data_IF_559359261806
#
_entry.id   IF_559359261806
#
_cell.length_a   1.000
_cell.length_b   1.000
_cell.length_c   1.000
_cell.angle_alpha   90.00
_cell.angle_beta   90.00
_cell.angle_gamma   90.00
#
_symmetry.space_group_name_H-M   'P 1'
#
loop_
_entity.id
_entity.type
_entity.pdbx_description
1 polymer ?
#
# COMPACT_ATOMS: atom_id res chain seq x y z
N UNK A 1 0.47 6.80 16.78
CA UNK A 1 2.05 6.94 15.89
C UNK A 1 2.49 8.15 16.08
N UNK A 2 3.98 7.64 16.02
CA UNK A 2 4.95 9.19 15.91
C UNK A 2 4.77 9.93 14.59
N UNK A 3 4.93 11.34 14.80
CA UNK A 3 5.17 12.10 13.24
C UNK A 3 6.29 11.43 12.77
N UNK A 4 7.33 11.50 13.36
CA UNK A 4 8.65 10.92 12.49
C UNK A 4 8.16 9.40 11.86
N UNK A 5 7.75 8.54 12.75
CA UNK A 5 7.42 7.16 11.85
C UNK A 5 6.35 7.40 10.90
N UNK A 6 5.50 8.24 10.95
CA UNK A 6 4.73 8.38 9.94
C UNK A 6 4.93 9.01 8.33
N UNK A 7 6.23 9.73 8.64
CA UNK A 7 6.94 10.53 7.98
C UNK A 7 7.78 9.65 6.67
N UNK A 8 8.61 8.80 7.64
CA UNK A 8 9.37 7.95 7.59
C UNK A 8 8.57 6.60 6.35
N UNK A 9 7.54 6.32 6.92
CA UNK A 9 6.34 5.59 5.92
C UNK A 9 5.96 6.26 4.57
N UNK A 10 5.50 7.16 4.74
CA UNK A 10 5.24 8.16 3.34
C UNK A 10 6.86 7.74 2.59
N UNK A 11 7.84 8.11 3.02
CA UNK A 11 8.83 8.49 1.88
C UNK A 11 9.04 6.90 1.37
N UNK A 12 9.11 5.80 2.31
CA UNK A 12 8.93 4.06 2.02
C UNK A 12 8.06 4.16 0.92
N UNK A 13 6.51 5.00 0.85
CA UNK A 13 5.49 4.74 0.28
C UNK A 13 5.79 5.73 -1.22
N UNK A 14 6.04 6.72 -1.09
CA UNK A 14 6.56 7.76 -2.30
C UNK A 14 7.92 6.64 -3.13
N UNK A 15 8.85 6.41 -2.83
CA UNK A 15 9.81 5.94 -2.94
C UNK A 15 9.26 4.57 -3.80
N UNK A 16 8.68 3.87 -3.47
CA UNK A 16 7.74 2.87 -4.32
C UNK A 16 6.89 2.97 -5.44
N UNK A 17 6.51 4.00 -5.42
CA UNK A 17 5.53 4.63 -6.28
C UNK A 17 6.24 5.03 -6.88
N UNK A 18 7.56 5.51 -7.30
CA UNK A 18 7.92 6.18 -8.36
C UNK A 18 8.66 4.86 -9.07
N UNK A 19 9.29 3.97 -8.30
CA UNK A 19 10.03 2.95 -8.60
C UNK A 19 8.74 2.36 -9.54
N UNK A 20 7.78 2.08 -9.12
CA UNK A 20 6.56 1.02 -9.79
C UNK A 20 6.15 2.04 -11.34
N UNK A 21 5.61 3.20 -10.99
CA UNK A 21 5.45 4.30 -12.29
C UNK A 21 6.86 4.42 -13.52
N UNK A 22 7.96 3.89 -12.81
CA UNK A 22 9.08 3.89 -13.90
C UNK A 22 9.08 2.68 -14.80
N UNK A 23 8.47 1.93 -14.62
CA UNK A 23 8.52 0.23 -15.35
C UNK A 23 7.61 0.70 -16.31
N UNK A 24 8.57 -0.06 -17.39
CA UNK A 24 8.19 0.11 -18.73
C UNK A 24 6.62 -0.36 -18.97
N UNK A 25 6.57 -1.70 -18.44
CA UNK A 25 5.39 -2.17 -18.66
C UNK A 25 4.38 -2.08 -17.50
N UNK A 26 3.25 -1.39 -17.59
CA UNK A 26 2.30 -0.91 -16.28
C UNK A 26 0.89 -1.85 -16.47
N UNK A 27 0.97 -3.19 -16.29
CA UNK A 27 -0.38 -3.76 -16.44
C UNK A 27 -1.22 -3.10 -15.56
N UNK A 28 -2.53 -3.67 -15.71
CA UNK A 28 -4.09 -2.94 -14.81
C UNK A 28 -3.45 -3.42 -13.50
N UNK A 29 -3.15 -4.17 -12.83
CA UNK A 29 -2.71 -4.26 -11.55
C UNK A 29 -1.57 -3.41 -10.88
N UNK A 30 -0.59 -3.48 -11.41
CA UNK A 30 0.40 -2.62 -11.21
C UNK A 30 -0.31 -0.82 -11.34
N UNK A 31 -1.24 -0.62 -11.74
CA UNK A 31 -1.56 0.75 -11.48
C UNK A 31 -2.87 0.79 -10.63
N UNK A 32 -3.53 -0.23 -10.62
CA UNK A 32 -4.23 -0.17 -9.33
C UNK A 32 -3.08 -0.20 -7.93
N UNK A 33 -2.31 -0.56 -7.81
CA UNK A 33 -1.14 -0.69 -6.64
C UNK A 33 -0.70 0.71 -6.41
N UNK A 34 -0.28 1.56 -7.66
CA UNK A 34 0.08 3.03 -7.19
C UNK A 34 -0.89 3.85 -7.46
N UNK A 35 -2.12 3.56 -7.62
CA UNK A 35 -3.44 4.47 -6.82
C UNK A 35 -3.78 4.06 -5.79
N UNK A 36 -3.71 3.31 -5.14
CA UNK A 36 -4.14 2.92 -3.86
C UNK A 36 -2.47 3.60 -2.91
N UNK A 37 -1.14 3.29 -3.34
CA UNK A 37 -0.65 3.86 -2.98
C UNK A 37 -0.34 5.10 -2.78
N UNK A 38 -0.96 6.21 -3.53
CA UNK A 38 -1.56 7.19 -3.77
C UNK A 38 -2.19 7.69 -2.56
N UNK A 39 -3.14 6.80 -2.48
CA UNK A 39 -4.42 7.18 -1.90
C UNK A 39 -4.08 7.02 -0.09
N UNK A 40 -2.98 5.91 -0.04
CA UNK A 40 -3.07 5.81 1.24
C UNK A 40 -1.75 6.87 1.68
N UNK A 41 -0.81 7.28 0.46
CA UNK A 41 0.40 8.69 0.40
C UNK A 41 -0.67 9.85 1.80
N UNK A 42 -1.55 10.27 0.82
CA UNK A 42 -2.16 11.24 1.38
C UNK A 42 -3.21 11.10 2.29
N UNK A 43 -3.35 10.10 3.14
CA UNK A 43 -4.68 9.77 4.19
C UNK A 43 -3.77 9.54 5.49
N UNK A 44 -2.83 9.20 5.42
CA UNK A 44 -1.72 8.47 6.44
C UNK A 44 -1.55 9.55 7.73
N UNK A 45 -1.36 10.40 7.69
CA UNK A 45 -1.22 11.49 8.62
C UNK A 45 -2.31 12.13 9.08
N UNK A 46 -3.88 11.51 8.58
CA UNK A 46 -5.18 12.14 9.06
C UNK A 46 -5.55 11.06 9.60
N UNK A 47 -5.52 9.77 8.98
CA UNK A 47 -6.38 8.67 9.89
C UNK A 47 -5.89 8.07 11.47
N UNK A 48 -7.22 7.79 12.00
CA UNK A 48 -6.92 7.61 13.51
C UNK A 48 -5.61 6.72 13.70
N UNK A 49 -5.92 5.58 13.10
CA UNK A 49 -5.25 4.25 13.03
C UNK A 49 -4.44 3.70 11.87
N UNK A 50 -3.07 5.04 11.77
CA UNK A 50 -2.38 4.67 10.62
C UNK A 50 -1.82 3.25 10.34
N UNK A 51 -1.40 2.58 10.98
CA UNK A 51 -1.06 1.10 11.21
C UNK A 51 -1.62 0.16 10.25
N UNK A 52 -3.38 0.49 10.61
CA UNK A 52 -4.02 -0.35 9.96
C UNK A 52 -4.03 -0.16 8.89
N UNK A 53 -4.11 1.13 8.51
CA UNK A 53 -4.23 1.34 6.66
C UNK A 53 -2.68 0.80 5.87
N UNK A 54 -2.14 0.90 6.86
CA UNK A 54 -0.53 0.20 6.18
C UNK A 54 -0.55 -1.40 5.89
N UNK A 55 -1.18 -1.98 7.39
CA UNK A 55 -1.67 -3.21 7.30
C UNK A 55 -2.39 -3.43 5.76
N UNK A 56 -4.11 -2.74 5.42
CA UNK A 56 -4.52 -3.25 4.47
C UNK A 56 -3.48 -2.68 3.15
N UNK A 57 -2.92 -2.07 2.92
CA UNK A 57 -2.03 -1.63 2.05
C UNK A 57 -1.15 -2.66 1.56
N UNK A 58 0.01 -3.45 2.59
CA UNK A 58 0.70 -4.35 2.07
C UNK A 58 -0.11 -5.70 2.03
N UNK A 59 -1.31 -6.08 2.64
CA UNK A 59 -2.04 -7.34 2.21
C UNK A 59 -2.60 -6.59 0.84
N UNK A 60 -3.06 -5.72 0.20
CA UNK A 60 -3.67 -5.51 -0.92
C UNK A 60 -2.77 -5.67 -1.98
N UNK A 61 -1.21 -5.04 -1.88
CA UNK A 61 -0.17 -4.95 -2.39
C UNK A 61 0.12 -6.77 -2.72
N UNK A 62 0.01 -7.34 -1.98
CA UNK A 62 0.29 -8.80 -2.08
C UNK A 62 -0.41 -9.80 -2.77
N UNK A 63 -1.85 -9.11 -2.39
CA UNK A 63 -2.97 -9.97 -3.47
C UNK A 63 -2.70 -9.55 -4.54
N UNK A 64 -2.96 -8.07 -5.35
CA UNK A 64 -2.68 -8.40 -6.23
C UNK A 64 -1.71 -8.61 -6.64
N UNK A 65 -0.44 -8.39 -6.33
CA UNK A 65 1.03 -9.04 -7.18
C UNK A 65 1.08 -10.58 -7.51
N UNK A 66 0.06 -11.27 -6.38
CA UNK A 66 -0.16 -12.18 -6.44
C UNK A 66 -1.06 -12.69 -7.53
N UNK A 67 -2.22 -12.19 -7.28
CA UNK A 67 -3.03 -12.75 -8.93
C UNK A 67 -2.82 -12.26 -10.55
N UNK A 68 -1.83 -10.92 -10.36
CA UNK A 68 -1.76 -10.55 -11.86
C UNK A 68 -0.21 -10.57 -12.17
N UNK A 69 0.60 -11.43 -11.31
CA UNK A 69 1.77 -12.13 -11.39
C UNK A 69 2.70 -10.85 -11.37
N UNK A 70 2.82 -9.97 -10.81
CA UNK A 70 3.67 -8.62 -10.38
C UNK A 70 4.82 -9.35 -9.32
N UNK A 71 6.00 -8.52 -9.74
CA UNK A 71 7.01 -9.19 -9.07
C UNK A 71 7.66 -7.99 -8.23
N UNK A 72 7.88 -8.28 -7.23
CA UNK A 72 8.67 -7.05 -6.46
C UNK A 72 10.19 -7.37 -5.97
N UNK A 73 10.85 -7.07 -6.86
CA UNK A 73 12.32 -7.46 -6.83
C UNK A 73 13.09 -6.56 -6.23
N UNK A 74 14.62 -6.44 -5.60
CA UNK A 74 15.63 -5.66 -5.13
C UNK A 74 15.16 -4.87 -4.21
N UNK A 75 14.97 -3.24 -5.03
CA UNK A 75 14.80 -2.34 -3.97
C UNK A 75 13.26 -2.23 -3.56
N UNK A 76 12.46 -2.61 -4.35
CA UNK A 76 10.85 -2.72 -4.49
C UNK A 76 10.60 -3.73 -3.37
N UNK A 77 10.96 -5.02 -3.26
CA UNK A 77 11.07 -5.87 -2.35
C UNK A 77 11.22 -5.42 -0.87
N UNK A 78 12.53 -4.48 -0.98
CA UNK A 78 12.76 -4.20 0.25
C UNK A 78 12.16 -3.26 0.89
N UNK A 79 11.11 -1.92 -0.19
CA UNK A 79 10.18 -1.34 0.34
C UNK A 79 9.04 -1.77 1.04
N UNK A 80 8.86 -2.97 0.47
CA UNK A 80 7.59 -3.14 0.54
C UNK A 80 7.80 -4.14 1.93
N UNK A 81 8.90 -4.87 2.29
CA UNK A 81 9.40 -4.92 3.79
C UNK A 81 9.37 -4.59 4.69
N UNK A 82 9.48 -3.33 4.63
CA UNK A 82 9.66 -1.91 5.33
C UNK A 82 8.59 -2.02 5.86
N UNK A 83 7.61 -1.52 4.70
CA UNK A 83 5.59 -1.65 5.39
C UNK A 83 5.37 -2.19 5.97
N UNK A 84 5.41 -4.01 5.75
CA UNK A 84 5.39 -5.41 6.59
C UNK A 84 5.85 -4.85 7.69
N UNK A 85 6.83 -4.83 7.90
CA UNK A 85 7.93 -4.25 9.30
C UNK A 85 6.90 -3.25 10.09
N UNK A 86 6.41 -2.48 9.63
CA UNK A 86 5.80 -1.63 9.83
C UNK A 86 4.53 -1.70 11.05
N UNK A 87 3.98 -2.04 9.60
CA UNK A 87 2.65 -2.93 10.30
C UNK A 87 2.27 -4.03 11.10
N UNK A 88 3.49 -4.70 11.75
CA UNK A 88 3.86 -5.62 12.38
C UNK A 88 4.09 -5.16 13.48
N UNK A 89 4.53 -4.03 14.04
CA UNK A 89 4.98 -3.29 15.21
C UNK A 89 3.91 -2.96 15.77
N UNK A 90 2.44 -2.91 14.80
CA UNK A 90 1.17 -2.54 15.51
C UNK A 90 0.55 -3.84 16.70
N UNK A 91 0.89 -4.60 16.38
CA UNK A 91 0.99 -6.11 16.74
C UNK A 91 -0.55 -6.81 15.72
N UNK A 92 -0.77 -5.72 14.73
CA UNK A 92 -1.84 -6.50 14.03
C UNK A 92 -1.47 -7.72 13.09
N UNK A 93 -2.54 -8.91 13.82
CA UNK A 93 -2.30 -10.21 12.74
C UNK A 93 -2.94 -10.58 12.16
N UNK A 94 -2.92 -11.79 11.74
CA UNK A 94 -3.80 -12.51 10.47
C UNK A 94 -5.38 -12.77 10.66
N UNK A 95 -5.97 -11.94 12.32
CA UNK A 95 -7.11 -12.31 12.48
C UNK A 95 -8.39 -10.97 11.41
N UNK A 96 -7.74 -10.72 11.06
CA UNK A 96 -8.19 -9.15 10.13
C UNK A 96 -8.45 -10.07 8.50
N UNK A 97 -9.00 -11.11 8.83
CA UNK A 97 -9.66 -11.76 7.17
C UNK A 97 -10.68 -10.82 6.27
N UNK A 98 -10.50 -9.52 6.16
CA UNK A 98 -10.92 -8.98 5.26
C UNK A 98 -10.28 -9.45 3.92
N UNK A 99 -11.67 -8.91 3.06
CA UNK A 99 -10.84 -9.15 1.44
C UNK A 99 -9.85 -8.36 1.26
N UNK A 100 -8.65 -8.09 1.22
CA UNK A 100 -7.75 -7.48 0.86
C UNK A 100 -7.44 -7.04 -0.51
N UNK A 101 -8.03 -7.41 -1.09
CA UNK A 101 -8.35 -7.45 -2.86
C UNK A 101 -9.05 -6.54 -3.03
N UNK A 102 -9.93 -5.56 -2.85
CA UNK A 102 -10.92 -4.66 -2.66
C UNK A 102 -10.12 -3.51 -2.61
N UNK A 103 -10.15 -2.70 -4.13
CA UNK A 103 -9.17 -1.79 -4.02
C UNK A 103 -10.36 -0.88 -3.57
N UNK A 104 -11.96 -0.85 -3.42
CA UNK A 104 -12.74 0.30 -2.53
C UNK A 104 -11.87 0.22 -1.28
N UNK A 105 -11.77 -0.40 -0.49
CA UNK A 105 -11.14 -0.21 0.86
C UNK A 105 -10.54 0.95 1.48
N UNK A 106 -9.76 1.06 0.28
CA UNK A 106 -8.96 2.98 0.05
C UNK A 106 -9.49 3.95 -0.06
N UNK A 107 -11.22 4.14 -0.78
CA UNK A 107 -11.68 5.47 -0.98
C UNK A 107 -13.17 5.50 -0.30
N UNK A 108 -13.57 6.74 0.63
CA UNK A 108 -14.50 7.05 0.58
C UNK A 108 -15.76 6.89 -0.29
N UNK A 109 -16.87 6.57 0.43
CA UNK A 109 -18.15 6.81 -0.66
C UNK A 109 -17.88 8.30 -1.50
N UNK A 110 -17.73 8.89 -1.56
CA UNK A 110 -17.89 10.61 -2.07
C UNK A 110 -16.20 10.12 -3.07
N UNK A 111 -15.40 8.77 -2.81
CA UNK A 111 -14.40 9.40 -3.44
C UNK A 111 -14.52 8.58 -5.08
N UNK A 112 -13.87 9.18 -6.18
CA UNK A 112 -13.90 8.28 -6.79
C UNK A 112 -12.81 7.49 -7.20
N UNK A 113 -13.34 6.42 -7.65
CA UNK A 113 -12.16 5.04 -7.47
C UNK A 113 -11.58 4.90 -8.99
N UNK A 114 -10.24 5.20 -9.41
CA UNK A 114 -9.73 4.75 -10.53
C UNK A 114 -10.39 3.18 -11.17
N UNK A 115 -10.22 3.37 -12.34
CA UNK A 115 -10.87 2.25 -13.10
C UNK A 115 -9.71 1.58 -14.14
N UNK A 116 -8.53 0.80 -13.79
CA UNK A 116 -8.06 0.43 -14.74
C UNK A 116 -7.96 -0.66 -16.02
#
# INVERSE_FOLDING_TARGET
MKKVYIKETKEVIHELYNSLMDRPQKPSGLLDITDVLLQVYKKLDTVKYPEYLINKLVNYIYSVGFDQKIRFMGRDGELLRKLADESNKAGLNSRYRADYSAKSQFYNLSEEIPRR
#
